data_IF_147094983201
#
_entry.id   IF_147094983201
#
_cell.length_a   1.000
_cell.length_b   1.000
_cell.length_c   1.000
_cell.angle_alpha   90.00
_cell.angle_beta   90.00
_cell.angle_gamma   90.00
#
_symmetry.space_group_name_H-M   'P 1'
#
loop_
_entity.id
_entity.type
_entity.pdbx_description
1 polymer ?
#
# COMPACT_ATOMS: atom_id res chain seq x y z
N UNK A 1 -21.54 -45.15 9.31
CA UNK A 1 -20.21 -44.94 10.19
C UNK A 1 -19.05 -44.42 9.54
N UNK A 2 -18.38 -42.85 10.01
CA UNK A 2 -17.32 -42.76 9.39
C UNK A 2 -15.90 -43.38 10.15
N UNK A 3 -15.60 -44.26 9.01
CA UNK A 3 -14.24 -44.93 9.32
C UNK A 3 -12.81 -44.16 9.87
N UNK A 4 -12.86 -44.14 11.19
CA UNK A 4 -11.69 -42.93 12.44
C UNK A 4 -10.43 -43.16 12.04
N UNK A 5 -10.00 -44.41 11.09
CA UNK A 5 -8.94 -44.89 10.81
C UNK A 5 -7.69 -44.19 10.27
N UNK A 6 -8.69 -43.31 8.75
CA UNK A 6 -7.77 -42.44 8.03
C UNK A 6 -6.82 -40.96 8.44
N UNK A 7 -5.99 -41.02 9.06
CA UNK A 7 -5.09 -39.94 9.52
C UNK A 7 -3.72 -40.00 8.95
N UNK A 8 -4.02 -38.22 8.52
CA UNK A 8 -2.15 -38.00 8.34
C UNK A 8 -1.28 -37.94 9.58
N UNK A 9 -0.37 -38.59 9.14
CA UNK A 9 1.14 -38.61 10.38
C UNK A 9 2.09 -37.90 9.48
N UNK A 10 2.64 -36.82 9.78
CA UNK A 10 4.13 -36.38 9.79
C UNK A 10 4.79 -36.06 10.71
N UNK A 11 6.19 -36.69 10.22
CA UNK A 11 6.86 -37.03 10.71
C UNK A 11 8.81 -36.07 10.04
N UNK A 12 8.98 -35.36 10.97
CA UNK A 12 9.97 -34.20 10.95
C UNK A 12 11.09 -34.93 11.14
N UNK A 13 12.28 -34.49 10.17
CA UNK A 13 13.41 -35.71 10.88
C UNK A 13 14.30 -33.91 10.78
N UNK A 14 15.03 -34.39 11.56
CA UNK A 14 16.12 -33.11 11.66
C UNK A 14 17.75 -33.41 11.55
N UNK A 15 18.14 -32.58 10.99
CA UNK A 15 19.99 -32.84 11.10
C UNK A 15 19.96 -34.48 10.09
N UNK A 16 20.01 -34.16 8.94
CA UNK A 16 20.36 -34.82 7.66
C UNK A 16 21.84 -34.70 7.42
N UNK A 17 22.33 -35.82 7.41
CA UNK A 17 23.78 -35.92 6.72
C UNK A 17 23.66 -34.56 5.35
N UNK A 18 25.05 -34.21 5.35
CA UNK A 18 25.22 -33.09 4.47
C UNK A 18 24.97 -33.68 2.66
N UNK A 19 25.53 -34.88 3.11
CA UNK A 19 25.60 -35.63 1.70
C UNK A 19 23.58 -35.76 1.43
N UNK A 20 22.49 -35.46 1.48
CA UNK A 20 21.42 -35.75 1.47
C UNK A 20 20.50 -34.17 0.58
N UNK A 21 21.10 -33.16 1.34
CA UNK A 21 20.98 -31.89 1.17
C UNK A 21 21.80 -30.41 1.25
N UNK A 22 22.50 -29.43 0.45
CA UNK A 22 23.07 -28.70 1.34
C UNK A 22 22.34 -27.08 1.40
N UNK A 23 21.07 -27.33 1.16
CA UNK A 23 20.39 -25.83 1.55
C UNK A 23 19.15 -26.67 2.49
N UNK A 24 18.93 -27.75 2.53
CA UNK A 24 17.27 -27.94 3.39
C UNK A 24 17.80 -28.86 5.10
N UNK A 25 17.88 -27.91 5.96
CA UNK A 25 18.09 -28.34 7.69
C UNK A 25 16.72 -29.19 7.94
N UNK A 26 15.78 -29.88 7.42
CA UNK A 26 14.74 -30.00 7.91
C UNK A 26 13.72 -31.06 6.30
N UNK A 27 13.67 -32.04 6.99
CA UNK A 27 12.48 -33.12 5.66
C UNK A 27 11.45 -33.78 6.91
N UNK A 28 10.60 -33.37 5.83
CA UNK A 28 9.11 -33.86 6.68
C UNK A 28 8.82 -34.89 5.87
N UNK A 29 8.58 -36.28 5.94
CA UNK A 29 8.12 -37.29 5.93
C UNK A 29 6.01 -37.03 6.42
N UNK A 30 5.64 -37.19 4.79
CA UNK A 30 4.14 -37.10 5.12
C UNK A 30 3.49 -38.23 4.74
N UNK A 31 2.84 -39.33 5.45
CA UNK A 31 2.22 -40.49 5.49
C UNK A 31 0.95 -40.56 5.71
N UNK A 32 0.03 -40.94 5.27
CA UNK A 32 -1.80 -41.35 4.93
C UNK A 32 -1.95 -42.83 5.34
N UNK A 33 -2.28 -43.03 6.97
CA UNK A 33 -2.46 -44.15 7.53
C UNK A 33 -4.15 -44.39 7.48
N UNK A 34 -4.15 -45.78 7.44
CA UNK A 34 -5.77 -46.10 7.53
C UNK A 34 -6.24 -46.57 6.14
N UNK A 35 -7.74 -46.80 5.77
CA UNK A 35 -8.51 -47.10 4.76
C UNK A 35 -8.87 -46.20 4.45
N UNK A 36 -8.46 -45.50 3.00
CA UNK A 36 -9.36 -44.44 2.83
C UNK A 36 -10.43 -44.02 2.35
N UNK A 37 -11.04 -43.44 2.81
CA UNK A 37 -12.41 -43.32 3.03
C UNK A 37 -12.96 -42.88 1.59
N UNK A 38 -13.91 -43.64 1.48
CA UNK A 38 -15.12 -44.56 0.38
C UNK A 38 -15.95 -43.15 0.05
N UNK A 39 -16.11 -42.34 1.37
CA UNK A 39 -16.55 -40.80 0.83
C UNK A 39 -15.95 -39.35 1.65
N UNK A 40 -15.29 -38.61 0.54
CA UNK A 40 -14.49 -37.41 0.77
C UNK A 40 -15.64 -36.37 0.98
N UNK A 41 -14.93 -35.70 2.73
CA UNK A 41 -15.64 -34.76 3.10
C UNK A 41 -15.57 -33.51 2.09
N UNK A 42 -16.90 -32.75 2.35
CA UNK A 42 -17.43 -31.87 1.92
C UNK A 42 -16.41 -30.40 2.49
N UNK A 43 -15.73 -29.86 0.97
CA UNK A 43 -14.55 -28.76 1.43
C UNK A 43 -15.59 -27.54 1.75
N UNK A 44 -15.42 -26.88 3.20
CA UNK A 44 -15.99 -25.68 3.53
C UNK A 44 -17.34 -25.23 3.31
N UNK A 45 -18.06 -24.23 3.06
CA UNK A 45 -19.02 -23.43 3.11
C UNK A 45 -19.74 -23.94 1.75
N UNK A 46 -19.54 -24.86 1.03
CA UNK A 46 -20.43 -25.45 -0.28
C UNK A 46 -21.23 -25.70 -0.29
N UNK A 47 -22.39 -25.81 -1.59
CA UNK A 47 -23.65 -25.86 -0.84
C UNK A 47 -23.76 -27.55 -1.28
N UNK A 48 -22.93 -27.92 -2.17
CA UNK A 48 -22.79 -29.02 -3.43
C UNK A 48 -22.17 -29.92 -2.11
N UNK A 49 -23.08 -31.30 -2.22
CA UNK A 49 -22.61 -32.79 -1.92
C UNK A 49 -21.33 -33.40 -2.00
N UNK A 50 -20.46 -32.93 -3.63
CA UNK A 50 -19.09 -33.48 -3.85
C UNK A 50 -18.22 -33.03 -3.48
N UNK A 51 -17.19 -33.85 -3.64
CA UNK A 51 -15.95 -33.52 -2.66
C UNK A 51 -15.38 -32.68 -3.57
N UNK A 52 -14.64 -31.63 -3.25
CA UNK A 52 -13.40 -31.34 -4.35
C UNK A 52 -12.38 -32.12 -4.26
N UNK A 53 -12.18 -32.26 -5.77
CA UNK A 53 -10.86 -32.82 -6.46
C UNK A 53 -9.70 -31.56 -6.89
N UNK A 54 -8.83 -31.39 -6.49
CA UNK A 54 -7.85 -30.63 -7.21
C UNK A 54 -7.37 -30.99 -8.65
N UNK A 55 -7.56 -30.58 -9.58
CA UNK A 55 -7.44 -30.89 -10.95
C UNK A 55 -5.58 -30.41 -10.68
N UNK A 56 -4.99 -31.81 -11.66
CA UNK A 56 -3.44 -31.59 -11.88
C UNK A 56 -2.80 -30.36 -12.22
N UNK A 57 -1.59 -29.40 -11.68
CA UNK A 57 -1.68 -28.47 -11.98
C UNK A 57 -1.29 -28.38 -13.57
N UNK A 58 -0.28 -29.03 -13.91
CA UNK A 58 0.09 -29.86 -15.73
C UNK A 58 -0.78 -29.39 -15.99
N UNK A 59 -1.95 -30.08 -16.01
CA UNK A 59 -2.93 -30.42 -16.66
C UNK A 59 -3.77 -28.96 -16.99
N UNK A 60 -3.78 -28.02 -15.98
CA UNK A 60 -4.72 -26.67 -16.33
C UNK A 60 -3.25 -26.11 -16.29
N UNK A 61 -2.54 -26.20 -16.27
CA UNK A 61 -1.32 -25.02 -17.03
C UNK A 61 -1.13 -25.72 -18.64
N UNK A 62 -1.14 -26.75 -19.32
CA UNK A 62 -1.17 -27.19 -20.69
C UNK A 62 -2.68 -26.83 -21.19
N UNK A 63 -3.49 -26.93 -20.38
CA UNK A 63 -4.97 -26.20 -21.33
C UNK A 63 -4.84 -24.87 -21.09
N UNK A 64 -4.09 -23.77 -20.43
CA UNK A 64 -3.78 -22.74 -20.57
C UNK A 64 -3.53 -22.05 -21.85
N UNK A 65 -2.14 -22.84 -21.85
CA UNK A 65 -1.46 -22.98 -23.30
C UNK A 65 -1.99 -22.86 -24.49
N UNK A 66 -2.75 -24.13 -24.26
CA UNK A 66 -3.70 -24.62 -25.37
C UNK A 66 -4.55 -23.32 -25.91
N UNK A 67 -5.70 -22.81 -24.78
CA UNK A 67 -6.31 -21.51 -24.52
C UNK A 67 -5.75 -20.40 -25.16
N UNK A 68 -4.39 -20.17 -25.48
CA UNK A 68 -3.84 -18.95 -26.24
C UNK A 68 -4.21 -19.04 -27.67
N UNK A 69 -4.57 -20.28 -28.45
CA UNK A 69 -4.44 -20.22 -29.95
C UNK A 69 -6.28 -20.73 -29.95
N UNK A 70 -6.42 -21.44 -29.05
CA UNK A 70 -8.01 -22.21 -29.14
C UNK A 70 -8.94 -21.62 -28.47
N UNK A 71 -10.09 -21.65 -28.34
CA UNK A 71 -11.72 -21.46 -27.67
C UNK A 71 -11.91 -22.30 -26.44
N UNK A 72 -11.55 -21.72 -24.99
CA UNK A 72 -11.68 -22.38 -23.66
C UNK A 72 -12.46 -23.62 -24.02
N UNK A 73 -13.81 -23.41 -24.52
CA UNK A 73 -14.59 -24.65 -24.91
C UNK A 73 -13.81 -25.99 -25.73
N UNK A 74 -13.24 -25.22 -26.78
CA UNK A 74 -12.97 -26.48 -27.66
C UNK A 74 -11.64 -27.18 -26.67
N UNK A 75 -10.86 -26.36 -25.77
CA UNK A 75 -9.82 -27.00 -25.55
C UNK A 75 -10.41 -28.11 -23.87
N UNK A 76 -11.45 -27.79 -23.68
CA UNK A 76 -12.02 -28.13 -22.52
C UNK A 76 -12.49 -29.55 -23.14
N UNK A 77 -13.44 -30.09 -24.01
CA UNK A 77 -13.79 -30.79 -24.92
C UNK A 77 -12.58 -31.60 -25.04
N UNK A 78 -11.31 -31.26 -25.83
CA UNK A 78 -10.13 -31.90 -26.00
C UNK A 78 -9.46 -32.65 -25.17
N UNK A 79 -9.93 -31.69 -23.58
CA UNK A 79 -9.13 -32.60 -22.73
C UNK A 79 -10.07 -33.87 -21.98
N UNK A 80 -11.54 -33.40 -22.12
CA UNK A 80 -12.48 -34.38 -21.93
C UNK A 80 -12.41 -35.64 -22.51
N UNK A 81 -11.86 -35.89 -23.81
CA UNK A 81 -11.64 -36.48 -24.76
C UNK A 81 -10.40 -37.43 -24.56
N UNK A 82 -9.30 -37.23 -24.45
CA UNK A 82 -8.02 -36.97 -23.89
C UNK A 82 -8.27 -38.10 -22.40
N UNK A 83 -8.66 -37.55 -21.44
CA UNK A 83 -8.55 -38.28 -20.53
C UNK A 83 -9.78 -37.76 -19.31
N UNK A 84 -11.33 -37.88 -19.14
CA UNK A 84 -11.82 -37.29 -18.38
C UNK A 84 -12.00 -37.11 -17.06
N UNK A 85 -10.59 -38.53 -16.53
CA UNK A 85 -10.59 -38.40 -15.40
C UNK A 85 -9.95 -37.29 -15.12
N UNK A 86 -8.69 -36.75 -15.43
CA UNK A 86 -8.00 -35.56 -15.23
C UNK A 86 -8.17 -34.77 -15.70
N UNK A 87 -8.93 -34.37 -16.49
CA UNK A 87 -9.55 -32.92 -16.99
C UNK A 87 -10.07 -32.09 -16.33
N UNK A 88 -10.12 -30.75 -16.65
CA UNK A 88 -10.58 -29.72 -15.68
C UNK A 88 -12.29 -29.46 -15.63
N UNK A 89 -12.77 -29.27 -14.43
CA UNK A 89 -13.84 -29.38 -13.58
C UNK A 89 -15.18 -28.38 -14.37
N UNK A 90 -14.37 -27.09 -15.28
CA UNK A 90 -14.64 -26.66 -15.69
C UNK A 90 -13.86 -25.52 -16.57
N UNK A 91 -14.75 -25.07 -17.00
CA UNK A 91 -13.87 -23.38 -18.24
C UNK A 91 -13.41 -22.01 -17.61
N UNK A 92 -13.82 -22.54 -16.28
CA UNK A 92 -13.44 -21.42 -15.36
C UNK A 92 -11.98 -21.63 -14.95
N UNK A 93 -11.72 -23.00 -14.33
CA UNK A 93 -10.17 -23.00 -14.32
C UNK A 93 -9.09 -22.70 -15.26
N UNK A 94 -9.37 -22.95 -16.52
CA UNK A 94 -8.93 -22.68 -17.73
C UNK A 94 -8.63 -21.49 -18.14
N UNK A 95 -9.85 -20.43 -18.03
CA UNK A 95 -9.99 -19.33 -17.66
C UNK A 95 -9.49 -18.12 -16.70
N UNK A 96 -8.70 -18.61 -15.53
CA UNK A 96 -8.72 -18.05 -13.92
C UNK A 96 -6.96 -18.61 -14.29
N UNK A 97 -6.67 -19.61 -14.92
CA UNK A 97 -5.22 -19.74 -15.49
C UNK A 97 -4.50 -19.00 -16.30
N UNK A 98 -5.19 -19.28 -17.09
CA UNK A 98 -4.88 -18.30 -18.76
C UNK A 98 -4.55 -16.36 -17.76
N UNK A 99 -5.62 -16.12 -17.70
CA UNK A 99 -5.78 -14.40 -17.34
C UNK A 99 -4.36 -14.07 -16.47
N UNK A 100 -4.39 -15.52 -15.42
CA UNK A 100 -2.81 -15.36 -14.39
C UNK A 100 -1.59 -15.21 -15.05
N UNK A 101 -1.65 -16.26 -16.24
CA UNK A 101 -0.30 -16.48 -16.94
C UNK A 101 0.17 -14.78 -17.53
N UNK A 102 -0.97 -14.80 -18.68
CA UNK A 102 -1.02 -13.59 -19.42
C UNK A 102 -0.60 -12.73 -18.79
N UNK A 103 -1.18 -11.89 -17.04
CA UNK A 103 -0.89 -11.20 -16.28
C UNK A 103 0.65 -10.90 -16.19
N UNK A 104 1.07 -12.30 -15.95
CA UNK A 104 2.21 -12.66 -15.29
C UNK A 104 3.04 -12.36 -16.71
N UNK A 105 2.64 -12.28 -17.55
CA UNK A 105 3.63 -12.34 -19.24
C UNK A 105 3.66 -11.12 -19.12
N UNK A 106 2.79 -10.09 -18.94
CA UNK A 106 3.15 -8.50 -19.36
C UNK A 106 3.76 -8.14 -17.73
N UNK A 107 3.93 -8.41 -16.70
CA UNK A 107 4.81 -8.00 -15.77
C UNK A 107 6.25 -8.34 -16.63
N UNK A 108 6.78 -9.30 -16.80
CA UNK A 108 7.56 -9.97 -17.03
C UNK A 108 8.00 -9.32 -18.16
N UNK A 109 7.24 -8.48 -19.29
CA UNK A 109 7.50 -8.13 -20.13
C UNK A 109 7.59 -5.97 -19.87
N UNK A 110 7.07 -6.01 -18.83
CA UNK A 110 7.10 -4.38 -18.58
C UNK A 110 8.87 -4.12 -18.05
N UNK A 111 8.73 -5.74 -17.14
CA UNK A 111 10.37 -5.58 -16.62
C UNK A 111 11.31 -5.49 -17.30
N UNK A 112 11.09 -6.45 -18.60
CA UNK A 112 12.42 -6.59 -19.69
C UNK A 112 12.51 -5.32 -20.51
N UNK A 113 11.48 -4.34 -20.68
CA UNK A 113 11.38 -2.82 -21.14
C UNK A 113 11.69 -1.51 -20.66
N UNK A 114 11.58 -1.87 -19.66
CA UNK A 114 12.18 -0.58 -18.54
C UNK A 114 13.70 -0.19 -18.80
N UNK A 115 13.61 0.38 -20.03
CA UNK A 115 15.41 1.07 -19.92
C UNK A 115 14.80 2.45 -19.34
N UNK A 116 16.02 2.52 -18.09
CA UNK A 116 15.81 3.44 -16.91
C UNK A 116 16.33 4.76 -17.22
N UNK A 117 17.23 4.71 -18.52
CA UNK A 117 17.69 6.11 -18.95
C UNK A 117 16.44 6.56 -19.55
N UNK A 118 15.51 5.89 -20.54
CA UNK A 118 14.16 6.23 -21.10
C UNK A 118 13.42 6.76 -20.00
N UNK A 119 13.35 6.41 -18.72
CA UNK A 119 12.37 6.68 -17.79
C UNK A 119 13.13 8.09 -17.44
N UNK A 120 14.12 8.24 -16.81
CA UNK A 120 14.88 9.44 -16.43
C UNK A 120 14.36 10.56 -17.60
N UNK A 121 14.95 10.15 -18.69
CA UNK A 121 14.62 11.33 -19.62
C UNK A 121 13.18 11.89 -20.05
N UNK A 122 12.35 10.47 -19.57
CA UNK A 122 10.55 11.01 -19.73
C UNK A 122 10.71 12.08 -18.51
N UNK A 123 11.67 11.75 -17.24
CA UNK A 123 10.76 12.81 -16.17
C UNK A 123 11.12 13.96 -16.45
N UNK A 124 12.26 14.10 -17.09
CA UNK A 124 12.97 15.36 -17.49
C UNK A 124 12.36 15.89 -18.27
N UNK A 125 12.10 15.37 -19.41
CA UNK A 125 11.19 15.98 -20.39
C UNK A 125 9.48 16.56 -19.88
N UNK A 126 9.42 15.85 -18.72
CA UNK A 126 7.81 16.35 -18.48
C UNK A 126 8.34 17.47 -17.10
N UNK A 127 9.26 17.58 -16.23
CA UNK A 127 9.93 19.02 -15.88
C UNK A 127 9.69 19.97 -16.34
N UNK A 128 9.75 19.97 -17.80
CA UNK A 128 9.70 21.60 -19.09
C UNK A 128 8.50 21.43 -19.57
N UNK A 129 7.78 20.33 -19.74
CA UNK A 129 6.40 20.75 -20.36
C UNK A 129 5.54 20.72 -19.41
N UNK A 130 5.77 20.14 -18.31
CA UNK A 130 4.42 20.17 -17.22
C UNK A 130 4.56 21.22 -16.11
N UNK A 131 3.55 22.47 -16.29
CA UNK A 131 3.72 23.69 -15.25
C UNK A 131 3.73 22.95 -14.34
N UNK A 132 3.29 21.84 -13.33
CA UNK A 132 3.02 21.31 -12.80
C UNK A 132 4.12 20.87 -11.29
N UNK A 133 5.10 20.44 -11.96
CA UNK A 133 6.73 19.78 -12.06
C UNK A 133 7.36 21.06 -11.64
N UNK A 134 7.34 21.12 -10.71
CA UNK A 134 8.29 22.57 -9.74
C UNK A 134 9.95 22.14 -9.83
N UNK A 135 10.13 20.82 -9.33
CA UNK A 135 11.49 20.30 -9.36
C UNK A 135 11.76 19.31 -9.11
N UNK A 136 12.49 18.25 -9.89
CA UNK A 136 13.24 16.89 -9.66
C UNK A 136 14.69 17.02 -8.97
N UNK A 137 14.71 16.43 -7.96
CA UNK A 137 16.31 16.01 -7.23
C UNK A 137 16.87 14.55 -6.91
N UNK A 138 17.61 14.43 -7.80
CA UNK A 138 18.57 13.64 -8.25
C UNK A 138 19.67 13.32 -7.30
N UNK A 139 19.50 12.72 -6.41
CA UNK A 139 20.63 12.02 -5.07
C UNK A 139 21.43 10.82 -5.58
N UNK A 140 23.01 10.60 -5.42
CA UNK A 140 23.65 9.22 -5.28
C UNK A 140 22.88 8.25 -4.85
N UNK A 141 22.84 7.30 -5.82
CA UNK A 141 21.91 5.90 -4.61
C UNK A 141 20.78 5.99 -4.35
N UNK A 142 19.66 7.33 -4.40
CA UNK A 142 18.78 7.57 -4.21
C UNK A 142 17.80 7.14 -5.50
N UNK A 143 16.32 6.69 -5.17
CA UNK A 143 15.23 7.52 -5.75
C UNK A 143 14.87 8.79 -6.07
N UNK A 144 14.46 9.16 -7.78
CA UNK A 144 14.30 10.81 -7.76
C UNK A 144 13.19 11.36 -6.75
N UNK A 145 13.20 12.42 -6.29
CA UNK A 145 12.13 13.14 -5.40
C UNK A 145 11.25 13.78 -6.66
N UNK A 146 10.50 14.22 -6.63
CA UNK A 146 9.44 14.90 -7.80
C UNK A 146 8.79 16.01 -6.32
N UNK A 147 9.26 17.52 -6.83
CA UNK A 147 8.21 18.21 -6.11
C UNK A 147 7.02 18.82 -7.13
N UNK A 148 5.55 18.52 -6.86
CA UNK A 148 4.85 19.28 -7.80
C UNK A 148 3.71 20.23 -7.21
N UNK A 149 3.56 21.14 -7.46
CA UNK A 149 2.14 22.45 -7.66
C UNK A 149 2.21 22.80 -8.50
N UNK A 150 1.02 23.42 -8.95
CA UNK A 150 0.95 25.11 -9.47
C UNK A 150 1.27 26.30 -8.88
N UNK A 151 2.33 27.49 -9.53
CA UNK A 151 2.19 28.85 -8.80
C UNK A 151 0.76 29.32 -8.09
N UNK A 152 -0.41 29.38 -8.47
CA UNK A 152 -1.31 29.42 -7.96
C UNK A 152 -1.65 28.83 -6.72
N UNK A 153 -1.36 27.75 -6.85
CA UNK A 153 -1.56 26.75 -5.14
C UNK A 153 -0.93 27.05 -4.58
N UNK A 154 0.50 27.53 -4.39
CA UNK A 154 1.44 27.99 -3.63
C UNK A 154 1.05 29.56 -3.79
N UNK A 155 0.77 30.65 -3.91
CA UNK A 155 0.22 31.74 -4.35
C UNK A 155 -0.75 31.91 -2.76
N UNK A 156 -1.92 31.06 -3.36
CA UNK A 156 -3.09 31.09 -2.47
C UNK A 156 -2.80 30.22 -1.21
N UNK A 157 -1.60 29.43 -0.71
CA UNK A 157 -1.21 28.84 0.16
C UNK A 157 -0.33 29.78 1.18
N UNK A 158 0.22 30.58 0.32
CA UNK A 158 0.93 31.71 1.49
C UNK A 158 -0.05 32.74 1.65
N UNK A 159 -1.04 33.06 1.25
CA UNK A 159 -1.74 34.20 1.55
C UNK A 159 -3.04 33.71 2.72
N UNK A 160 -3.42 32.01 2.49
CA UNK A 160 -3.75 31.45 3.93
C UNK A 160 -3.32 31.42 4.78
N UNK A 161 -1.88 30.86 5.11
CA UNK A 161 -1.13 30.27 6.53
C UNK A 161 -0.40 31.44 6.64
N UNK A 162 -0.25 32.57 6.38
CA UNK A 162 0.96 33.61 6.50
C UNK A 162 0.33 34.31 7.50
N UNK A 163 1.04 35.05 8.96
CA UNK A 163 0.54 35.24 9.38
C UNK A 163 0.01 34.83 11.06
N UNK A 164 0.12 35.72 12.14
CA UNK A 164 -0.54 35.65 13.27
C UNK A 164 -1.81 34.54 13.31
N UNK A 165 -2.62 35.24 12.62
CA UNK A 165 -4.28 34.63 12.36
C UNK A 165 -3.97 33.42 10.57
N UNK A 166 -3.17 32.95 11.01
CA UNK A 166 -2.94 32.07 9.47
C UNK A 166 -3.71 30.87 9.37
N UNK A 167 -4.17 30.38 8.57
CA UNK A 167 -4.80 28.67 8.81
C UNK A 167 -3.31 27.80 9.11
N UNK A 168 -3.81 26.94 9.85
CA UNK A 168 -2.77 25.84 10.20
C UNK A 168 -2.70 25.32 8.97
N UNK A 169 -1.25 24.93 8.62
CA UNK A 169 -0.52 23.87 7.67
C UNK A 169 -0.43 23.03 7.38
N UNK A 170 -1.26 21.86 7.50
CA UNK A 170 -1.25 20.37 7.61
C UNK A 170 0.12 19.83 6.53
N UNK A 171 0.59 19.25 7.47
CA UNK A 171 1.84 18.10 6.71
C UNK A 171 1.59 17.10 6.95
N UNK A 172 1.11 16.02 6.05
CA UNK A 172 1.04 14.27 5.91
C UNK A 172 1.55 13.74 5.13
N UNK A 173 2.40 13.05 5.14
CA UNK A 173 2.88 11.48 4.21
C UNK A 173 1.54 11.05 4.33
N UNK A 174 0.66 10.62 3.10
CA UNK A 174 -0.14 9.79 2.25
C UNK A 174 0.59 8.30 2.17
N UNK A 175 0.16 7.36 2.62
CA UNK A 175 0.32 5.98 1.92
C UNK A 175 -0.68 5.60 1.00
N UNK A 176 -0.27 4.43 0.31
CA UNK A 176 -1.03 3.70 -0.71
C UNK A 176 -1.04 4.15 -2.52
N UNK A 177 -0.50 4.77 -3.25
CA UNK A 177 -0.49 5.02 -4.33
C UNK A 177 0.99 3.79 -5.26
N UNK A 178 1.00 3.04 -4.40
CA UNK A 178 2.08 2.17 -4.81
C UNK A 178 3.49 1.93 -4.11
N UNK A 179 4.04 1.96 -4.92
CA UNK A 179 5.98 2.07 -4.71
C UNK A 179 6.57 3.30 -3.78
N UNK A 180 5.23 4.31 -3.54
CA UNK A 180 6.08 5.40 -3.78
C UNK A 180 4.85 6.27 -2.53
N UNK A 181 5.39 7.46 -1.89
CA UNK A 181 4.76 7.61 -0.80
C UNK A 181 4.84 9.52 -1.52
N UNK A 182 3.28 9.67 -0.65
CA UNK A 182 2.93 11.68 -1.31
C UNK A 182 3.19 12.06 0.47
N UNK A 183 4.18 13.04 0.13
CA UNK A 183 3.70 13.78 1.34
C UNK A 183 2.99 15.22 0.95
N UNK A 184 1.87 15.92 1.22
CA UNK A 184 1.19 16.92 1.17
C UNK A 184 1.01 18.08 2.24
N UNK A 185 1.27 19.29 1.53
CA UNK A 185 0.60 20.15 2.80
C UNK A 185 -0.94 20.47 2.37
N UNK A 186 -1.33 20.78 3.44
CA UNK A 186 -3.18 21.15 3.43
C UNK A 186 -3.38 21.94 4.01
N UNK A 187 -4.28 22.68 3.84
CA UNK A 187 -4.62 24.29 4.55
C UNK A 187 -6.00 24.63 4.28
N UNK A 188 -6.79 25.07 5.15
CA UNK A 188 -8.19 26.05 5.29
C UNK A 188 -8.07 27.54 4.09
N UNK A 189 -8.95 27.15 3.04
CA UNK A 189 -8.95 28.52 2.66
C UNK A 189 -9.90 29.26 2.95
N UNK A 190 -9.42 30.16 3.46
CA UNK A 190 -10.01 31.13 3.93
C UNK A 190 -11.05 32.56 3.52
N UNK A 191 -10.62 32.36 1.86
CA UNK A 191 -11.24 33.04 1.44
C UNK A 191 -12.74 32.37 0.48
N UNK A 192 -12.84 30.83 0.94
CA UNK A 192 -14.05 30.44 0.66
C UNK A 192 -14.51 29.98 1.64
N UNK A 193 -16.17 29.65 1.64
CA UNK A 193 -17.02 29.06 2.55
C UNK A 193 -18.00 27.75 1.53
N UNK A 194 -17.44 26.76 2.18
CA UNK A 194 -18.01 25.28 2.07
C UNK A 194 -19.72 25.69 2.60
N UNK A 195 -20.62 25.86 0.96
CA UNK A 195 -22.00 25.74 1.97
C UNK A 195 -22.39 24.74 2.56
N UNK A 196 -22.01 23.84 2.16
CA UNK A 196 -22.85 22.41 3.20
C UNK A 196 -22.54 22.53 4.44
N UNK A 197 -21.21 22.72 5.14
CA UNK A 197 -20.67 22.53 6.09
C UNK A 197 -20.41 24.13 7.21
N UNK A 198 -20.67 25.30 6.75
CA UNK A 198 -20.54 26.62 6.82
C UNK A 198 -19.19 26.79 7.26
N UNK A 199 -18.29 25.83 6.88
CA UNK A 199 -16.62 26.13 6.91
C UNK A 199 -15.72 26.16 5.98
N UNK A 200 -14.51 26.68 6.13
CA UNK A 200 -13.51 26.96 5.23
C UNK A 200 -13.13 25.77 5.01
N UNK A 201 -13.11 25.36 3.42
CA UNK A 201 -12.69 24.05 2.66
C UNK A 201 -11.19 23.82 2.81
N UNK A 202 -10.37 22.62 2.91
CA UNK A 202 -9.52 21.90 2.93
C UNK A 202 -8.93 22.38 1.88
N UNK A 203 -7.86 22.87 1.14
CA UNK A 203 -7.14 22.70 0.12
C UNK A 203 -6.18 21.89 -0.09
N UNK A 204 -5.67 21.44 -1.06
CA UNK A 204 -4.04 20.87 -1.24
C UNK A 204 -3.13 21.99 -1.65
N UNK A 205 -2.18 21.68 -0.75
CA UNK A 205 -0.80 22.99 -1.35
C UNK A 205 0.33 21.73 -1.82
N UNK A 206 1.49 21.92 -1.70
CA UNK A 206 2.34 21.47 -2.63
C UNK A 206 2.57 20.21 -2.25
N UNK A 207 2.88 19.31 -2.80
CA UNK A 207 3.14 17.42 -2.84
C UNK A 207 4.58 17.28 -3.20
N UNK A 208 4.85 16.25 -2.22
CA UNK A 208 6.59 15.94 -2.82
C UNK A 208 5.77 14.05 -2.85
N UNK A 209 6.61 13.73 -4.06
CA UNK A 209 6.69 12.19 -4.34
C UNK A 209 7.92 11.63 -4.14
N UNK A 210 7.43 10.89 -3.19
CA UNK A 210 9.35 9.83 -2.69
C UNK A 210 8.99 8.66 -2.40
N UNK A 211 10.39 7.99 -2.00
CA UNK A 211 10.32 7.03 -2.09
C UNK A 211 10.97 6.07 -0.82
N UNK A 212 11.61 6.89 -0.07
CA UNK A 212 11.56 7.02 1.31
C UNK A 212 10.66 7.39 2.67
N UNK A 213 11.57 7.64 3.90
CA UNK A 213 11.22 8.54 4.98
C UNK A 213 12.28 9.17 5.70
N UNK A 214 13.24 9.74 5.05
CA UNK A 214 14.28 10.29 5.60
C UNK A 214 14.50 11.49 5.31
N UNK A 215 14.99 12.48 6.79
CA UNK A 215 15.29 13.31 7.17
C UNK A 215 15.51 14.61 6.43
N UNK A 216 16.37 13.95 5.69
CA UNK A 216 17.07 14.32 4.71
C UNK A 216 16.10 15.11 3.29
N UNK A 217 15.66 13.82 2.82
CA UNK A 217 14.21 14.07 1.63
C UNK A 217 13.10 14.62 2.38
N UNK A 218 12.93 14.87 3.24
CA UNK A 218 11.88 15.90 3.96
C UNK A 218 12.35 16.96 3.83
N UNK A 219 14.30 17.16 4.37
CA UNK A 219 14.43 18.57 4.34
C UNK A 219 14.81 19.34 3.37
N UNK A 220 14.85 18.65 2.15
CA UNK A 220 14.59 19.17 0.43
C UNK A 220 13.42 20.11 0.45
N UNK A 221 12.34 18.75 0.82
CA UNK A 221 11.04 19.50 0.38
C UNK A 221 10.71 20.73 1.30
N UNK A 222 10.43 20.79 2.56
CA UNK A 222 10.03 21.68 3.27
C UNK A 222 11.56 23.14 2.93
N UNK A 223 12.63 23.00 2.48
CA UNK A 223 13.71 24.39 2.19
C UNK A 223 12.81 24.39 1.13
N UNK A 224 12.05 23.87 0.00
CA UNK A 224 12.12 24.27 -1.27
C UNK A 224 10.39 24.99 -0.98
N UNK A 225 9.73 24.44 -0.10
CA UNK A 225 8.89 25.43 0.51
C UNK A 225 8.99 26.58 1.08
N UNK A 226 10.01 26.62 2.23
CA UNK A 226 10.11 27.79 2.91
C UNK A 226 10.58 28.69 2.51
N UNK A 227 11.94 28.79 1.39
CA UNK A 227 12.65 29.63 0.57
C UNK A 227 10.90 30.86 -0.30
N UNK A 228 9.69 29.93 -0.65
CA UNK A 228 8.89 30.82 -0.93
C UNK A 228 7.67 31.50 0.03
N UNK A 229 7.71 31.38 1.15
CA UNK A 229 7.23 31.86 2.41
C UNK A 229 8.11 33.09 3.15
N UNK A 230 9.70 32.77 2.73
CA UNK A 230 10.76 33.90 3.03
C UNK A 230 10.76 33.61 4.49
N UNK A 231 11.82 33.05 5.31
CA UNK A 231 12.29 32.74 6.03
C UNK A 231 12.01 33.22 7.34
N UNK A 232 11.66 34.25 7.70
CA UNK A 232 11.09 35.32 8.41
C UNK A 232 9.65 35.00 8.87
N UNK A 233 8.61 34.32 7.72
CA UNK A 233 7.35 33.79 8.01
C UNK A 233 6.79 33.23 9.15
N UNK A 234 6.26 33.97 10.30
CA UNK A 234 5.62 33.36 11.11
C UNK A 234 4.21 32.32 10.69
N UNK A 235 4.41 31.05 11.28
CA UNK A 235 3.54 30.60 10.52
C UNK A 235 3.06 29.38 11.72
N UNK A 236 1.94 28.46 11.81
CA UNK A 236 1.20 27.53 12.72
C UNK A 236 1.11 26.19 11.78
N UNK A 237 2.55 25.08 11.75
CA UNK A 237 2.53 23.53 10.78
C UNK A 237 1.40 22.76 12.02
N UNK A 238 0.72 22.15 11.42
CA UNK A 238 0.83 20.75 12.27
C UNK A 238 0.80 19.76 11.29
N UNK A 239 1.64 18.61 12.06
CA UNK A 239 1.98 17.65 11.69
C UNK A 239 1.69 16.08 12.57
N UNK A 240 2.19 15.08 12.11
CA UNK A 240 2.25 13.75 12.44
C UNK A 240 3.36 13.53 13.45
N UNK A 241 3.61 12.60 14.19
CA UNK A 241 4.75 12.61 15.56
C UNK A 241 6.54 11.99 14.98
N UNK A 242 5.84 11.51 13.24
CA UNK A 242 7.15 10.90 12.44
C UNK A 242 8.49 12.35 12.54
N UNK A 243 9.14 11.45 13.81
CA UNK A 243 10.16 11.61 13.55
C UNK A 243 11.25 12.43 13.01
N UNK A 244 11.63 11.89 11.59
CA UNK A 244 12.36 12.46 10.57
C UNK A 244 11.83 13.83 9.76
N UNK A 245 10.32 13.77 9.79
CA UNK A 245 9.84 14.74 9.14
C UNK A 245 9.76 16.09 10.42
N UNK A 246 9.49 15.38 11.43
CA UNK A 246 9.40 16.98 12.54
C UNK A 246 10.62 17.44 12.56
N UNK A 247 11.75 16.71 12.94
CA UNK A 247 12.71 17.24 12.91
C UNK A 247 13.37 18.04 11.57
N UNK A 248 13.12 17.68 10.45
CA UNK A 248 13.23 18.43 9.42
C UNK A 248 12.23 19.66 9.49
N UNK A 249 11.15 19.18 9.57
CA UNK A 249 10.32 20.73 9.62
C UNK A 249 10.92 21.73 11.05
N UNK A 250 11.26 21.53 11.76
CA UNK A 250 12.00 22.52 12.87
C UNK A 250 13.31 22.82 12.42
N UNK A 251 13.99 22.42 11.44
CA UNK A 251 15.02 22.87 11.34
C UNK A 251 14.84 24.38 10.02
N UNK A 252 13.60 24.06 9.03
CA UNK A 252 13.16 24.56 7.89
C UNK A 252 12.34 25.49 8.27
N UNK A 253 11.75 25.54 9.49
CA UNK A 253 10.66 26.50 9.93
C UNK A 253 10.97 26.89 11.58
N UNK A 254 11.93 27.25 11.59
CA UNK A 254 12.33 27.70 12.65
C UNK A 254 11.47 28.36 13.84
N UNK A 255 10.67 29.41 13.29
CA UNK A 255 9.92 30.62 13.30
C UNK A 255 8.32 30.09 13.70
N UNK A 256 7.97 28.94 13.30
CA UNK A 256 6.48 28.11 13.21
C UNK A 256 6.31 27.08 14.71
N UNK A 257 5.25 27.62 14.75
CA UNK A 257 4.76 27.02 16.05
C UNK A 257 4.05 25.55 15.67
N UNK A 258 4.80 25.14 16.25
CA UNK A 258 3.89 23.31 16.24
C UNK A 258 2.92 22.62 16.53
N UNK A 259 1.96 21.99 16.00
CA UNK A 259 0.54 21.53 16.49
C UNK A 259 1.00 19.70 16.14
N UNK A 260 0.36 19.39 17.02
CA UNK A 260 -0.06 17.94 16.77
C UNK A 260 -1.16 17.56 15.73
N UNK A 261 -1.22 16.50 14.82
CA UNK A 261 -2.64 16.28 14.35
C UNK A 261 -3.54 16.01 15.12
N UNK A 262 -5.11 16.45 15.32
CA UNK A 262 -6.32 16.02 15.76
C UNK A 262 -5.82 14.17 16.67
N UNK A 263 -5.91 13.81 15.18
CA UNK A 263 -5.81 12.24 15.75
C UNK A 263 -4.42 11.50 16.29
N UNK A 264 -3.66 12.08 16.21
CA UNK A 264 -2.18 11.90 17.38
C UNK A 264 -2.83 12.07 18.94
N UNK A 265 -3.23 13.40 18.76
CA UNK A 265 -3.73 13.88 20.24
C UNK A 265 -4.46 13.23 20.63
N UNK A 266 -5.49 12.80 20.00
CA UNK A 266 -6.53 11.95 20.52
C UNK A 266 -6.23 10.50 20.72
N UNK A 267 -5.01 9.87 20.10
CA UNK A 267 -4.42 8.76 20.36
C UNK A 267 -3.49 8.81 21.65
N UNK A 268 -2.88 9.54 21.97
CA UNK A 268 -2.02 9.75 22.77
C UNK A 268 -2.78 10.08 24.15
N UNK A 269 -3.96 11.03 24.33
CA UNK A 269 -4.65 11.34 25.32
C UNK A 269 -5.12 9.94 25.66
N UNK A 270 -6.07 9.10 24.72
CA UNK A 270 -6.42 7.45 24.39
C UNK A 270 -5.28 6.36 25.33
N UNK A 271 -3.90 6.74 25.12
CA UNK A 271 -3.02 5.86 25.66
C UNK A 271 -2.97 6.40 26.76
N UNK A 272 -2.11 7.47 27.19
CA UNK A 272 -1.76 8.08 28.71
C UNK A 272 -3.03 7.34 29.47
N UNK A 273 -4.77 8.02 29.14
CA UNK A 273 -6.19 7.38 29.90
C UNK A 273 -5.96 5.79 30.57
N UNK A 274 -5.18 4.78 29.28
CA UNK A 274 -5.17 3.36 29.53
C UNK A 274 -3.90 3.17 30.30
N UNK A 275 -2.41 4.01 30.40
CA UNK A 275 -1.77 3.90 31.15
C UNK A 275 -1.81 3.95 32.58
N UNK A 276 -2.99 5.07 32.78
CA UNK A 276 -3.35 5.18 33.88
C UNK A 276 -4.30 4.85 34.74
N UNK A 277 -4.86 3.96 34.22
CA UNK A 277 -5.67 2.34 34.82
C UNK A 277 -7.13 3.09 34.37
N UNK A 278 -7.84 4.23 33.79
CA UNK A 278 -8.91 4.64 33.42
C UNK A 278 -9.98 3.45 32.61
N UNK A 279 -10.76 3.13 33.04
CA UNK A 279 -11.83 1.94 32.11
C UNK A 279 -12.34 2.77 31.07
N UNK A 280 -12.41 1.97 30.06
CA UNK A 280 -13.19 2.43 28.73
C UNK A 280 -14.00 3.72 28.76
N UNK A 281 -14.73 3.39 29.45
CA UNK A 281 -16.41 4.42 29.76
C UNK A 281 -16.00 5.50 30.16
N UNK A 282 -14.90 6.04 31.00
CA UNK A 282 -14.37 7.11 31.59
C UNK A 282 -13.53 7.82 30.60
N UNK A 283 -12.74 6.71 29.75
CA UNK A 283 -11.41 7.44 28.44
C UNK A 283 -13.04 7.98 27.78
N UNK A 284 -13.42 7.26 27.17
CA UNK A 284 -14.85 7.77 26.16
C UNK A 284 -15.15 9.02 26.38
N UNK A 285 -15.65 9.60 27.89
CA UNK A 285 -16.17 10.51 28.60
C UNK A 285 -15.27 11.96 28.12
N UNK A 286 -13.64 11.44 28.63
CA UNK A 286 -13.14 12.47 28.88
C UNK A 286 -13.02 13.04 27.31
N UNK A 287 -12.33 11.91 26.37
CA UNK A 287 -12.00 12.27 24.90
C UNK A 287 -13.42 12.91 24.53
N UNK A 288 -14.61 12.63 24.49
CA UNK A 288 -15.65 13.49 24.52
C UNK A 288 -15.58 14.90 24.67
N UNK A 289 -15.60 15.23 26.27
CA UNK A 289 -15.22 16.61 26.80
C UNK A 289 -14.23 17.41 25.86
N UNK A 290 -12.77 16.86 25.62
CA UNK A 290 -11.83 17.32 25.10
C UNK A 290 -11.70 17.75 23.65
N UNK A 291 -12.54 17.13 22.86
CA UNK A 291 -12.86 16.88 21.59
C UNK A 291 -14.27 17.28 20.73
N UNK A 292 -15.71 17.38 21.98
CA UNK A 292 -16.90 18.07 21.79
C UNK A 292 -17.38 17.58 20.01
N UNK A 293 -17.22 16.38 19.81
CA UNK A 293 -18.40 16.23 18.27
C UNK A 293 -19.82 16.01 19.02
N UNK A 294 -20.17 17.09 18.55
CA UNK A 294 -21.66 17.27 17.98
C UNK A 294 -21.79 16.57 16.94
#
# INVERSE_FOLDING_TARGET
MEDNTFKKRITTIAGLPEFISVEKKMLAIVEYCGTMPTKLKKQGNLKKSEPYIRTDPKVIQRAAEMAEHEKVSNVMTKLMEDNSFTAPKSTRQINDKRFRYRKRKREENVNSRINLADDVVSVLSELHSNPVIQEIILTKHKKPVVIVYSNQQMDDMIRNCKGDDGSVLGVNRTFNFGNFYVTVFSYKNRCLINNRTKDFPVMFGPCMIHFDAEEETYGKFFSHVSDRFGQKTRLTIGSDEEKSMTNSLKAKFPHANFLLCTKHIHDNIRRHLQENGAGVQASKRILRVIFWKK
#
